data_IF_091891037813
#
_entry.id   IF_091891037813
#
_cell.length_a   1.000
_cell.length_b   1.000
_cell.length_c   1.000
_cell.angle_alpha   90.00
_cell.angle_beta   90.00
_cell.angle_gamma   90.00
#
_symmetry.space_group_name_H-M   'P 1'
#
loop_
_entity.id
_entity.type
_entity.pdbx_description
1 polymer ?
#
# COMPACT_ATOMS: atom_id res chain seq x y z
N UNK A 1 11.93 3.96 -19.58
CA UNK A 1 12.09 4.58 -19.21
C UNK A 1 12.31 5.38 -17.40
N UNK A 2 13.14 6.19 -16.82
CA UNK A 2 13.56 5.92 -15.68
C UNK A 2 11.84 6.38 -15.02
N UNK A 3 11.59 6.17 -13.76
CA UNK A 3 10.57 6.63 -12.87
C UNK A 3 10.82 8.25 -12.72
N UNK A 4 12.07 8.71 -12.81
CA UNK A 4 12.14 10.12 -12.60
C UNK A 4 11.17 10.73 -13.66
N UNK A 5 11.65 10.51 -15.12
CA UNK A 5 10.27 10.85 -16.35
C UNK A 5 8.95 10.78 -15.90
N UNK A 6 8.59 10.09 -15.34
CA UNK A 6 7.00 9.86 -14.55
C UNK A 6 6.71 11.09 -13.93
N UNK A 7 7.69 11.24 -13.12
CA UNK A 7 7.31 12.04 -11.70
C UNK A 7 7.72 13.78 -12.36
N UNK A 8 8.48 13.65 -12.73
CA UNK A 8 8.67 15.41 -13.53
C UNK A 8 7.41 15.72 -14.86
N UNK A 9 6.76 14.74 -15.30
CA UNK A 9 5.65 14.89 -15.67
C UNK A 9 4.56 15.54 -15.17
N UNK A 10 4.11 15.14 -14.10
CA UNK A 10 3.00 15.74 -12.97
C UNK A 10 3.78 17.32 -12.25
N UNK A 11 3.40 18.47 -12.92
CA UNK A 11 3.95 19.72 -11.78
C UNK A 11 2.20 19.93 -11.38
N UNK A 12 1.66 19.58 -10.13
CA UNK A 12 0.55 19.89 -9.83
C UNK A 12 1.10 21.31 -8.48
N UNK A 13 0.50 22.04 -8.73
CA UNK A 13 0.29 23.41 -7.94
C UNK A 13 0.30 23.02 -6.05
N UNK A 14 0.55 23.73 -5.31
CA UNK A 14 0.66 23.67 -3.79
C UNK A 14 -0.88 24.88 -4.13
N UNK A 15 -1.90 24.28 -3.31
CA UNK A 15 -2.85 25.60 -2.61
C UNK A 15 -2.82 24.79 -1.25
N UNK A 16 -3.22 26.06 -0.55
CA UNK A 16 -3.75 25.96 0.99
C UNK A 16 -5.10 25.08 1.12
N UNK A 17 -5.51 25.93 0.10
CA UNK A 17 -6.78 25.19 0.20
C UNK A 17 -7.26 23.59 0.25
N UNK A 18 -6.55 23.14 -0.48
CA UNK A 18 -6.37 20.97 -0.74
C UNK A 18 -5.70 20.37 0.48
N UNK A 19 -6.62 19.58 0.47
CA UNK A 19 -5.36 17.87 1.65
C UNK A 19 -4.18 17.99 1.23
N UNK A 20 -3.15 18.28 2.10
CA UNK A 20 -2.08 17.88 2.24
C UNK A 20 -1.50 16.62 1.11
N UNK A 21 -2.31 15.80 0.45
CA UNK A 21 -2.30 15.06 -0.03
C UNK A 21 -2.98 15.45 -1.58
N UNK A 22 -3.10 15.74 -2.50
CA UNK A 22 -3.75 16.33 -3.22
C UNK A 22 -3.68 15.64 -4.51
N UNK A 23 -2.71 14.59 -5.12
CA UNK A 23 -2.42 13.47 -6.53
C UNK A 23 -0.93 13.35 -5.98
N UNK A 24 -0.67 12.62 -6.90
CA UNK A 24 0.60 11.95 -7.38
C UNK A 24 0.58 10.21 -8.12
N UNK A 25 2.03 10.03 -7.49
CA UNK A 25 2.14 8.53 -7.28
C UNK A 25 2.06 7.64 -6.06
N UNK A 26 1.15 6.98 -5.97
CA UNK A 26 0.76 6.16 -4.62
C UNK A 26 0.67 4.85 -5.07
N UNK A 27 1.56 3.97 -4.26
CA UNK A 27 2.09 2.11 -4.29
C UNK A 27 3.22 2.01 -3.51
N UNK A 28 3.83 1.09 -3.51
CA UNK A 28 4.97 0.54 -3.22
C UNK A 28 6.14 0.18 -3.84
N UNK A 29 7.33 0.24 -3.19
CA UNK A 29 8.73 -0.68 -3.95
C UNK A 29 8.92 -1.49 -2.59
N UNK A 30 8.86 -2.81 -3.29
CA UNK A 30 9.04 -3.56 -2.45
C UNK A 30 10.74 -4.40 -2.13
N UNK A 31 11.12 -4.93 -0.86
CA UNK A 31 12.26 -5.34 -0.35
C UNK A 31 12.95 -5.91 -1.52
N UNK A 32 12.72 -6.41 -2.17
CA UNK A 32 13.90 -6.77 -3.63
C UNK A 32 14.24 -5.52 -4.26
N UNK A 33 13.58 -4.88 -4.24
CA UNK A 33 13.92 -3.02 -5.27
C UNK A 33 15.66 -2.61 -4.76
N UNK A 34 16.03 -3.52 -3.85
CA UNK A 34 17.35 -3.12 -3.84
C UNK A 34 18.49 -3.57 -4.72
N UNK A 35 17.34 -4.64 -5.16
CA UNK A 35 18.84 -5.51 -6.33
C UNK A 35 18.77 -5.08 -7.55
N UNK A 36 18.23 -3.52 -7.66
CA UNK A 36 18.22 -2.68 -8.99
C UNK A 36 19.09 -1.83 -8.06
N UNK A 37 19.68 -1.46 -7.11
CA UNK A 37 20.50 -0.50 -6.80
C UNK A 37 21.62 -1.17 -6.68
N UNK A 38 22.17 -2.02 -5.78
CA UNK A 38 23.08 -3.16 -5.16
C UNK A 38 23.45 -4.30 -5.58
N UNK A 39 24.39 -4.34 -7.15
CA UNK A 39 24.84 -5.26 -8.31
C UNK A 39 25.11 -6.64 -7.58
N UNK A 40 25.37 -6.63 -6.26
CA UNK A 40 25.83 -7.68 -6.01
C UNK A 40 24.79 -8.63 -5.11
N UNK A 41 23.64 -8.50 -5.09
CA UNK A 41 22.34 -8.81 -4.49
C UNK A 41 21.73 -9.34 -6.12
N UNK A 42 21.91 -8.88 -6.93
CA UNK A 42 20.77 -9.40 -8.61
C UNK A 42 20.79 -10.36 -8.26
N UNK A 43 22.16 -10.90 -8.45
CA UNK A 43 21.85 -12.69 -8.80
C UNK A 43 21.68 -13.82 -7.66
N UNK A 44 20.68 -13.34 -6.95
CA UNK A 44 20.38 -14.12 -5.56
C UNK A 44 19.08 -14.62 -6.08
N UNK A 45 19.21 -16.30 -6.37
CA UNK A 45 18.12 -17.37 -6.87
C UNK A 45 17.06 -17.53 -5.52
N UNK A 46 16.39 -16.46 -4.94
CA UNK A 46 15.35 -17.22 -4.33
C UNK A 46 14.28 -17.42 -4.87
N UNK A 47 13.47 -18.32 -4.30
CA UNK A 47 12.11 -18.66 -4.88
C UNK A 47 11.31 -17.19 -4.31
N UNK A 48 10.21 -16.95 -5.34
CA UNK A 48 8.88 -15.71 -4.95
C UNK A 48 7.96 -16.55 -4.96
N UNK A 49 7.33 -16.70 -4.13
CA UNK A 49 5.77 -17.23 -3.64
C UNK A 49 4.99 -16.78 -3.59
N UNK A 50 5.23 -15.11 -3.75
CA UNK A 50 4.29 -14.27 -3.91
C UNK A 50 3.47 -13.68 -5.32
N UNK A 51 4.95 -13.59 -6.06
CA UNK A 51 4.18 -13.62 -7.91
C UNK A 51 4.10 -11.63 -7.57
N UNK A 52 4.37 -10.90 -6.55
CA UNK A 52 4.31 -9.64 -6.82
C UNK A 52 5.55 -8.85 -7.21
N UNK A 53 4.95 -7.72 -7.95
CA UNK A 53 5.65 -7.14 -8.35
C UNK A 53 6.71 -6.21 -7.80
N UNK A 54 8.02 -6.17 -7.93
CA UNK A 54 8.74 -5.21 -7.09
C UNK A 54 8.29 -3.83 -7.03
N UNK A 55 8.02 -3.67 -7.96
CA UNK A 55 7.25 -1.86 -7.71
C UNK A 55 5.86 -1.86 -8.57
N UNK A 56 4.90 -0.85 -7.62
CA UNK A 56 3.76 -0.89 -8.11
C UNK A 56 3.21 0.73 -7.97
N UNK A 57 3.38 1.56 -8.90
CA UNK A 57 2.34 2.52 -8.60
C UNK A 57 1.49 3.06 -9.52
N UNK A 58 0.06 3.83 -8.89
CA UNK A 58 -0.61 4.40 -9.22
C UNK A 58 -0.68 5.83 -9.61
N UNK A 59 -1.07 6.27 -10.53
CA UNK A 59 -1.17 7.77 -10.81
C UNK A 59 -2.93 7.72 -10.30
N UNK A 60 -2.73 8.84 -9.15
CA UNK A 60 -3.89 9.20 -8.25
C UNK A 60 -4.57 10.83 -8.89
N UNK A 61 -5.13 10.53 -9.93
CA UNK A 61 -5.48 12.06 -10.26
C UNK A 61 -6.83 12.40 -9.96
N UNK A 62 -7.88 11.35 -9.88
CA UNK A 62 -8.48 11.44 -8.73
C UNK A 62 -8.96 11.27 -7.56
N UNK A 63 -9.41 12.49 -6.75
CA UNK A 63 -9.22 11.39 -5.00
C UNK A 63 -10.48 11.96 -4.14
N UNK A 64 -10.82 11.30 -3.20
CA UNK A 64 -11.83 11.98 -2.19
C UNK A 64 -10.73 11.81 -1.08
N UNK A 65 -10.93 12.71 -0.48
CA UNK A 65 -9.80 12.97 0.89
C UNK A 65 -11.31 13.35 2.20
N UNK A 66 -11.67 12.50 3.06
CA UNK A 66 -12.08 12.47 4.05
C UNK A 66 -11.63 13.57 5.23
N UNK A 67 -11.68 14.40 4.96
CA UNK A 67 -11.08 15.00 6.78
C UNK A 67 -12.21 15.04 7.91
N UNK A 68 -11.82 14.45 8.30
CA UNK A 68 -12.39 13.75 10.32
C UNK A 68 -12.64 15.03 10.97
N UNK A 69 -11.44 15.73 10.98
CA UNK A 69 -11.14 16.82 11.82
C UNK A 69 -12.36 17.91 11.56
N UNK A 70 -12.76 18.33 10.16
CA UNK A 70 -13.44 19.25 9.53
C UNK A 70 -14.76 18.65 9.41
N UNK A 71 -14.92 17.52 8.95
CA UNK A 71 -16.07 16.58 8.76
C UNK A 71 -16.37 17.03 7.20
N UNK A 72 -15.36 17.20 6.78
CA UNK A 72 -15.68 17.50 4.88
C UNK A 72 -14.96 16.34 4.36
N UNK A 73 -15.50 16.06 3.06
CA UNK A 73 -15.07 15.28 2.17
C UNK A 73 -14.76 16.26 0.78
N UNK A 74 -13.65 16.66 0.54
CA UNK A 74 -13.68 16.75 -0.86
C UNK A 74 -12.96 15.93 -1.58
N UNK A 75 -13.40 16.66 -2.84
CA UNK A 75 -13.21 15.90 -4.16
C UNK A 75 -12.04 16.72 -5.37
N UNK A 76 -10.95 15.62 -5.51
CA UNK A 76 -10.14 16.47 -6.08
C UNK A 76 -9.79 15.78 -7.64
N UNK A 77 -9.78 16.40 -8.40
CA UNK A 77 -9.74 15.91 -9.91
C UNK A 77 -8.75 16.82 -10.55
N UNK A 78 -7.46 15.88 -10.94
CA UNK A 78 -6.46 16.91 -12.31
C UNK A 78 -6.98 16.69 -13.68
N UNK A 79 -6.60 18.06 -14.31
CA UNK A 79 -7.04 18.04 -15.54
C UNK A 79 -5.71 18.67 -16.35
N UNK A 80 -5.41 18.33 -17.60
CA UNK A 80 -4.73 17.96 -18.32
C UNK A 80 -4.45 20.00 -18.79
N UNK A 81 -3.43 20.55 -18.09
CA UNK A 81 -3.96 21.94 -19.08
C UNK A 81 -3.58 22.53 -20.29
N UNK A 82 -3.23 21.38 -20.89
CA UNK A 82 -2.89 21.80 -22.43
C UNK A 82 -4.09 21.36 -22.98
N UNK A 83 -4.90 21.03 -22.72
CA UNK A 83 -6.62 20.50 -23.23
C UNK A 83 -7.07 21.83 -23.34
N UNK A 84 -7.48 22.35 -24.46
CA UNK A 84 -8.84 23.25 -24.65
C UNK A 84 -10.22 23.61 -23.72
N UNK A 85 -10.61 22.02 -23.10
CA UNK A 85 -11.38 21.87 -22.60
C UNK A 85 -11.38 21.75 -21.11
N UNK A 86 -9.89 21.30 -20.74
CA UNK A 86 -9.25 21.21 -19.30
C UNK A 86 -10.82 21.06 -18.42
N UNK A 87 -10.81 22.54 -17.79
CA UNK A 87 -11.91 22.97 -17.12
C UNK A 87 -13.33 22.55 -16.72
N UNK A 88 -13.85 22.73 -18.02
CA UNK A 88 -14.61 22.04 -18.41
C UNK A 88 -15.20 20.68 -18.12
N UNK A 89 -14.48 20.06 -18.67
CA UNK A 89 -14.16 18.36 -18.52
C UNK A 89 -14.12 17.91 -17.13
N UNK A 90 -13.33 18.90 -16.16
CA UNK A 90 -13.12 18.56 -15.15
C UNK A 90 -14.55 18.84 -14.05
N UNK A 91 -14.47 20.30 -13.86
CA UNK A 91 -16.32 20.44 -13.92
C UNK A 91 -17.40 19.20 -13.87
N UNK A 92 -17.27 18.66 -15.31
CA UNK A 92 -18.29 17.68 -15.40
C UNK A 92 -17.82 16.38 -14.89
N UNK A 93 -16.86 15.82 -14.93
CA UNK A 93 -15.73 14.79 -13.96
C UNK A 93 -16.47 14.94 -12.12
N UNK A 94 -16.35 16.14 -11.95
CA UNK A 94 -16.81 16.33 -10.48
C UNK A 94 -17.71 16.16 -10.11
N UNK A 95 -18.90 16.97 -11.20
CA UNK A 95 -20.61 16.46 -10.89
C UNK A 95 -20.93 14.56 -10.68
N UNK A 96 -19.77 14.07 -12.34
CA UNK A 96 -19.94 13.36 -11.92
C UNK A 96 -20.05 11.75 -10.89
N UNK A 97 -19.08 12.70 -10.06
CA UNK A 97 -18.26 11.76 -9.09
C UNK A 97 -18.88 12.44 -7.63
N UNK A 98 -19.51 13.46 -7.34
CA UNK A 98 -21.11 13.90 -6.71
C UNK A 98 -22.13 12.73 -6.74
N UNK A 99 -22.42 12.33 -7.83
CA UNK A 99 -23.43 11.98 -8.33
C UNK A 99 -23.76 10.35 -7.91
N UNK A 100 -22.14 9.82 -8.14
CA UNK A 100 -22.18 8.58 -8.40
C UNK A 100 -22.20 8.37 -6.05
N UNK A 101 -21.31 9.44 -5.46
CA UNK A 101 -21.47 9.07 -4.43
C UNK A 101 -22.70 9.36 -3.71
N UNK A 102 -23.33 10.03 -4.28
CA UNK A 102 -24.70 10.47 -3.53
C UNK A 102 -25.87 9.09 -3.75
N UNK A 103 -25.26 8.23 -4.48
CA UNK A 103 -26.03 7.63 -5.38
C UNK A 103 -25.55 5.70 -4.35
N UNK A 104 -24.56 5.72 -3.59
CA UNK A 104 -24.07 4.80 -3.37
C UNK A 104 -24.58 3.85 -2.04
N UNK A 105 -25.33 2.84 -2.09
CA UNK A 105 -25.91 2.29 -1.02
C UNK A 105 -25.01 1.82 -0.39
N UNK A 106 -24.41 1.85 1.37
CA UNK A 106 -23.95 1.13 2.16
C UNK A 106 -24.38 -0.64 1.92
N UNK A 107 -24.02 -1.53 1.19
CA UNK A 107 -24.47 -3.02 1.20
C UNK A 107 -23.41 -3.60 3.09
N UNK A 108 -24.36 -3.99 3.48
CA UNK A 108 -23.89 -4.57 4.70
C UNK A 108 -22.67 -6.28 4.39
N UNK A 109 -21.70 -5.40 4.95
CA UNK A 109 -21.18 -7.38 4.84
C UNK A 109 -21.84 -7.95 5.16
N UNK A 110 -21.28 -9.52 4.98
CA UNK A 110 -22.13 -10.79 5.19
C UNK A 110 -20.95 -11.31 6.08
N UNK A 111 -21.22 -11.92 7.50
CA UNK A 111 -20.56 -11.79 8.04
C UNK A 111 -20.10 -13.61 7.44
N UNK A 112 -18.65 -13.73 7.21
CA UNK A 112 -18.28 -15.06 6.86
C UNK A 112 -17.63 -15.62 8.13
N UNK A 113 -18.34 -16.89 8.05
CA UNK A 113 -18.59 -17.83 9.60
C UNK A 113 -17.21 -19.20 9.54
N UNK A 114 -15.85 -18.26 8.63
CA UNK A 114 -14.98 -18.74 9.02
C UNK A 114 -14.17 -18.83 10.18
N UNK A 115 -14.08 -19.97 10.93
CA UNK A 115 -13.33 -20.20 12.56
C UNK A 115 -11.62 -20.47 11.83
N UNK A 116 -11.03 -19.37 12.50
CA UNK A 116 -9.36 -20.11 11.79
C UNK A 116 -8.90 -19.98 13.30
N UNK A 117 -8.53 -21.30 13.15
CA UNK A 117 -7.86 -22.32 14.45
C UNK A 117 -6.20 -22.00 14.60
N UNK A 118 -5.38 -21.87 15.34
CA UNK A 118 -4.03 -21.72 15.84
C UNK A 118 -3.20 -23.14 14.83
N UNK A 119 -4.11 -24.43 14.45
CA UNK A 119 -3.31 -25.32 13.55
C UNK A 119 -3.15 -25.06 12.19
N UNK A 120 -4.44 -24.02 11.67
CA UNK A 120 -4.49 -23.32 10.53
C UNK A 120 -3.40 -22.70 9.63
N UNK A 121 -2.82 -22.37 10.94
CA UNK A 121 -1.05 -21.20 10.50
C UNK A 121 -0.35 -22.51 9.54
N UNK A 122 0.14 -21.92 9.31
CA UNK A 122 1.69 -22.65 8.34
C UNK A 122 2.48 -21.07 8.05
N UNK A 123 3.52 -21.85 8.89
CA UNK A 123 4.65 -20.94 8.95
C UNK A 123 5.93 -21.17 7.40
N UNK A 124 5.98 -20.11 7.29
CA UNK A 124 7.67 -20.10 6.22
C UNK A 124 8.91 -20.70 6.66
N UNK A 125 9.03 -20.86 8.29
CA UNK A 125 10.36 -21.30 8.44
C UNK A 125 9.86 -22.20 9.71
N UNK A 126 10.66 -23.69 9.97
CA UNK A 126 10.59 -24.60 11.15
C UNK A 126 11.11 -23.60 12.05
N UNK A 127 10.45 -23.62 13.20
CA UNK A 127 10.46 -23.25 14.87
C UNK A 127 12.21 -23.06 15.05
N UNK A 128 12.89 -24.54 14.95
CA UNK A 128 14.02 -24.55 15.30
C UNK A 128 15.05 -23.74 14.05
N UNK A 129 14.94 -24.01 13.48
CA UNK A 129 15.25 -23.17 12.10
C UNK A 129 15.75 -21.54 12.59
N UNK A 130 14.40 -20.82 12.53
CA UNK A 130 14.09 -19.93 13.27
C UNK A 130 14.89 -19.31 14.25
N UNK A 131 15.25 -19.78 15.30
CA UNK A 131 15.97 -20.27 16.36
C UNK A 131 17.62 -20.21 16.28
N UNK A 132 17.67 -20.83 15.79
CA UNK A 132 18.77 -21.01 15.17
C UNK A 132 19.86 -19.64 14.15
N UNK A 133 18.81 -18.96 13.01
CA UNK A 133 18.82 -18.04 12.75
C UNK A 133 19.05 -16.59 13.39
N UNK A 134 18.47 -16.38 14.59
CA UNK A 134 18.44 -15.90 15.73
C UNK A 134 19.60 -15.75 16.30
N UNK A 135 19.84 -16.39 16.79
CA UNK A 135 21.09 -17.03 17.26
C UNK A 135 22.82 -16.45 16.44
N UNK A 136 22.42 -16.74 14.81
CA UNK A 136 23.69 -16.10 13.93
C UNK A 136 23.44 -15.09 14.20
N UNK A 137 21.92 -14.15 14.26
CA UNK A 137 21.94 -12.41 13.79
C UNK A 137 22.50 -12.19 15.25
N UNK A 138 22.81 -12.82 16.39
CA UNK A 138 23.74 -12.25 17.59
C UNK A 138 25.14 -12.38 17.21
N UNK A 139 25.44 -13.14 17.10
CA UNK A 139 26.64 -13.54 16.59
C UNK A 139 27.09 -12.22 15.49
N UNK A 140 26.70 -12.25 14.68
CA UNK A 140 26.69 -10.72 13.65
C UNK A 140 26.76 -9.34 14.42
N UNK A 141 26.30 -9.29 15.63
CA UNK A 141 25.74 -7.97 16.40
C UNK A 141 27.33 -8.14 17.07
N UNK A 142 27.52 -8.91 17.58
CA UNK A 142 29.10 -9.26 18.83
C UNK A 142 30.19 -9.14 17.84
N UNK A 143 30.12 -9.51 16.65
CA UNK A 143 31.32 -9.46 15.89
C UNK A 143 31.63 -8.10 14.86
N UNK A 144 30.33 -6.86 15.46
CA UNK A 144 30.17 -5.58 15.05
C UNK A 144 30.34 -5.70 13.32
N UNK A 145 30.02 -6.87 12.66
CA UNK A 145 28.81 -7.10 11.07
C UNK A 145 28.02 -6.00 11.00
N UNK A 146 26.81 -6.17 12.17
CA UNK A 146 26.05 -5.29 12.23
C UNK A 146 25.57 -4.62 13.23
N UNK A 147 24.65 -3.78 13.87
CA UNK A 147 24.00 -3.39 14.78
C UNK A 147 22.59 -3.73 15.23
N UNK A 148 21.87 -3.86 13.90
CA UNK A 148 20.22 -4.02 14.08
C UNK A 148 20.06 -5.20 13.15
N UNK A 149 19.07 -6.09 13.26
CA UNK A 149 18.50 -7.21 12.12
C UNK A 149 17.42 -7.55 12.47
N UNK A 150 16.49 -7.36 11.31
CA UNK A 150 15.00 -7.81 11.27
C UNK A 150 15.02 -9.39 10.70
N UNK A 151 14.54 -10.29 11.64
CA UNK A 151 14.13 -11.45 11.11
C UNK A 151 12.87 -11.54 10.95
N UNK A 152 12.14 -12.30 9.81
CA UNK A 152 10.38 -12.08 9.31
C UNK A 152 10.61 -13.66 9.40
N UNK A 153 9.30 -14.43 9.25
CA UNK A 153 8.74 -15.31 9.41
C UNK A 153 7.37 -14.55 8.29
N UNK A 154 6.32 -15.60 7.22
CA UNK A 154 5.56 -15.45 6.59
C UNK A 154 4.69 -16.57 6.93
N UNK A 155 3.34 -16.32 7.69
CA UNK A 155 2.48 -17.28 8.36
C UNK A 155 1.30 -16.92 7.34
N UNK A 156 0.96 -18.17 6.91
CA UNK A 156 0.18 -18.28 6.36
C UNK A 156 -1.03 -18.63 6.31
N UNK A 157 -2.83 -18.66 5.98
CA UNK A 157 -4.03 -19.25 6.55
C UNK A 157 -5.04 -19.33 5.42
N UNK A 158 -6.00 -20.12 5.35
CA UNK A 158 -7.11 -20.16 4.15
C UNK A 158 -7.87 -19.00 4.96
N UNK A 159 -8.68 -17.98 3.67
CA UNK A 159 -9.05 -16.74 3.71
C UNK A 159 -10.32 -16.86 3.09
N UNK A 160 -11.29 -16.75 3.50
CA UNK A 160 -12.75 -17.13 2.53
C UNK A 160 -13.37 -15.58 2.50
N UNK A 161 -13.05 -14.78 3.32
CA UNK A 161 -13.75 -13.58 3.37
C UNK A 161 -13.05 -12.53 2.25
N UNK A 162 -14.12 -11.58 2.22
CA UNK A 162 -13.58 -9.96 1.33
C UNK A 162 -12.23 -9.66 1.70
N UNK A 163 -10.90 -9.32 0.82
CA UNK A 163 -10.28 -8.91 1.57
C UNK A 163 -10.38 -6.86 2.26
N UNK A 164 -11.43 -6.74 2.05
CA UNK A 164 -11.82 -5.32 2.60
C UNK A 164 -12.70 -5.61 3.73
N UNK A 165 -12.96 -6.90 4.48
CA UNK A 165 -13.27 -6.75 5.35
C UNK A 165 -12.57 -7.05 6.47
N UNK A 166 -11.29 -8.03 6.32
CA UNK A 166 -9.92 -7.96 6.90
C UNK A 166 -9.01 -6.53 7.13
N UNK A 167 -9.31 -5.75 6.09
CA UNK A 167 -8.78 -4.49 6.31
C UNK A 167 -9.89 -3.62 7.24
N UNK A 168 -11.36 -3.79 7.38
CA UNK A 168 -12.11 -3.15 8.31
C UNK A 168 -11.86 -3.65 9.55
N UNK A 169 -11.69 -5.01 9.84
CA UNK A 169 -10.84 -5.42 11.33
C UNK A 169 -9.91 -5.11 11.76
N UNK A 170 -8.77 -5.31 10.87
CA UNK A 170 -7.47 -4.42 11.31
C UNK A 170 -7.86 -2.98 11.35
N UNK A 171 -8.06 -2.15 11.31
CA UNK A 171 -8.65 -0.91 11.87
C UNK A 171 -9.19 -0.44 13.11
N UNK A 172 -9.56 -1.53 13.40
CA UNK A 172 -10.39 -1.48 14.65
C UNK A 172 -9.31 -2.30 15.82
N UNK A 173 -8.88 -3.42 15.30
CA UNK A 173 -8.01 -3.83 16.06
C UNK A 173 -6.52 -3.49 16.79
N UNK A 174 -5.91 -3.01 15.54
CA UNK A 174 -4.31 -2.50 15.31
C UNK A 174 -4.50 -1.31 14.25
N UNK A 175 -4.84 -0.10 14.57
CA UNK A 175 -4.57 0.86 13.87
C UNK A 175 -3.32 1.50 14.19
N UNK A 176 -2.93 1.59 12.53
CA UNK A 176 -1.78 2.43 12.66
C UNK A 176 -1.63 3.91 12.03
N UNK A 177 -0.82 4.93 12.16
CA UNK A 177 -0.90 6.16 11.65
C UNK A 177 -1.37 6.19 10.06
N UNK A 178 -0.80 5.34 9.76
CA UNK A 178 -0.76 4.86 7.72
C UNK A 178 -1.21 3.61 8.00
N UNK A 179 -2.53 3.29 7.29
CA UNK A 179 -3.33 2.52 6.81
C UNK A 179 -3.29 2.24 5.16
N UNK A 180 -3.66 1.36 4.06
CA UNK A 180 -3.66 1.60 3.06
C UNK A 180 -4.58 0.11 2.76
N UNK A 181 -4.98 -0.24 1.32
CA UNK A 181 -5.77 -1.14 0.69
C UNK A 181 -5.29 -0.95 -0.38
#
# INVERSE_FOLDING_TARGET
>A
GSEMCIRDRFNVPQLDTLPRFNGGLVGYFSYDTVRYIEPHLADSDLPDPVGAPDILLMVSDELLVFDNLSGRLHIVVHTDPESDDAYASGCERLDQLVEQISSLSIGRATPVGQVVRESDFRSSFVQEDFEAAVECCKDYIQSGDIFQVVLSQRLSIPYEAEPITLYRALRTVNPSPYMYF
#
